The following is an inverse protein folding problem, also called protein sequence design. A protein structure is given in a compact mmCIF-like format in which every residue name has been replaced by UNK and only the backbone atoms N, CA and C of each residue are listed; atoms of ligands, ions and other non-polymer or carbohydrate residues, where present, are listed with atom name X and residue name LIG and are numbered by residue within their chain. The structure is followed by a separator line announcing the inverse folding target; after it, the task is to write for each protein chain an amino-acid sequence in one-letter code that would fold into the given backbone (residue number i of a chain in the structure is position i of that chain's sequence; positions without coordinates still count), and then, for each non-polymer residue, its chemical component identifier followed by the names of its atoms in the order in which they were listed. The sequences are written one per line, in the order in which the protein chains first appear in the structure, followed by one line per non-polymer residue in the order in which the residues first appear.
data_IF_272652602011
#
_entry.id   IF_272652602011
#
_cell.length_a   1.000
_cell.length_b   1.000
_cell.length_c   1.000
_cell.angle_alpha   90.00
_cell.angle_beta   90.00
_cell.angle_gamma   90.00
#
_symmetry.space_group_name_H-M   'P 1'
#
loop_
_entity.id
_entity.type
_entity.pdbx_description
1 polymer ?
#
# COMPACT_ATOMS: atom_id res chain seq x y z
N UNK A 1 -40.84 -45.45 -7.62
CA UNK A 1 -41.81 -44.48 -8.44
C UNK A 1 -41.53 -43.58 -8.62
N UNK A 2 -41.48 -42.93 -9.98
CA UNK A 2 -40.44 -42.29 -10.94
C UNK A 2 -39.65 -41.36 -10.63
N UNK A 3 -38.25 -40.98 -11.40
CA UNK A 3 -37.83 -39.78 -11.59
C UNK A 3 -37.91 -38.88 -12.42
N UNK A 4 -38.46 -37.86 -12.15
CA UNK A 4 -38.79 -36.74 -13.42
C UNK A 4 -37.18 -36.00 -13.70
N UNK A 5 -36.80 -36.54 -15.04
CA UNK A 5 -35.62 -35.56 -15.89
C UNK A 5 -35.92 -34.27 -16.36
N UNK A 6 -35.56 -33.36 -15.80
CA UNK A 6 -35.66 -32.22 -16.82
C UNK A 6 -34.60 -32.00 -17.53
N UNK A 7 -34.00 -32.06 -18.52
CA UNK A 7 -33.15 -31.53 -19.76
C UNK A 7 -33.43 -30.43 -19.73
N UNK A 8 -32.51 -28.72 -19.74
CA UNK A 8 -32.55 -27.70 -19.88
C UNK A 8 -31.77 -27.47 -20.50
N UNK A 9 -32.15 -27.24 -22.08
CA UNK A 9 -30.86 -27.18 -23.39
C UNK A 9 -30.64 -25.68 -22.97
N UNK A 10 -29.31 -25.56 -23.04
CA UNK A 10 -28.10 -23.85 -23.13
C UNK A 10 -28.09 -23.71 -24.05
N UNK A 11 -28.73 -22.74 -24.98
CA UNK A 11 -28.63 -22.29 -26.17
C UNK A 11 -27.50 -21.34 -26.21
N UNK A 12 -26.42 -21.76 -27.25
CA UNK A 12 -25.13 -20.96 -27.17
C UNK A 12 -25.46 -20.26 -28.51
N UNK A 13 -25.44 -18.33 -28.09
CA UNK A 13 -25.79 -17.40 -28.56
C UNK A 13 -23.75 -16.88 -28.86
N UNK A 14 -23.34 -17.34 -29.85
CA UNK A 14 -21.97 -16.66 -30.39
C UNK A 14 -22.13 -15.06 -30.52
N UNK A 15 -21.83 -14.27 -29.97
CA UNK A 15 -21.40 -12.92 -30.58
C UNK A 15 -19.88 -12.71 -31.05
N UNK A 16 -19.57 -12.59 -32.31
CA UNK A 16 -19.03 -12.27 -32.94
C UNK A 16 -18.62 -10.36 -32.65
N UNK A 17 -17.82 -10.39 -32.05
CA UNK A 17 -17.26 -9.11 -32.03
C UNK A 17 -16.44 -8.58 -32.87
N UNK A 18 -16.04 -8.30 -34.23
CA UNK A 18 -15.14 -7.17 -35.29
C UNK A 18 -15.12 -6.23 -34.94
N UNK A 19 -13.80 -5.77 -33.99
CA UNK A 19 -13.00 -4.77 -34.23
C UNK A 19 -11.87 -4.58 -34.91
N UNK A 20 -12.32 -3.65 -36.57
CA UNK A 20 -11.32 -3.52 -37.20
C UNK A 20 -10.61 -2.33 -36.87
N UNK A 21 -9.22 -2.77 -36.88
CA UNK A 21 -8.38 -0.93 -37.04
C UNK A 21 -8.08 0.12 -36.24
N UNK A 22 -6.96 0.46 -36.12
CA UNK A 22 -6.58 2.05 -36.47
C UNK A 22 -5.17 1.85 -36.08
N UNK A 23 -4.13 1.16 -37.81
CA UNK A 23 -2.81 1.70 -37.95
C UNK A 23 -3.02 3.39 -37.23
N UNK A 24 -2.35 4.07 -36.91
CA UNK A 24 -1.66 5.42 -36.96
C UNK A 24 -0.24 5.39 -36.40
N UNK A 25 0.59 5.00 -36.58
CA UNK A 25 1.92 5.09 -36.86
C UNK A 25 2.31 6.47 -37.23
N UNK A 26 2.75 7.77 -36.62
CA UNK A 26 3.08 8.90 -36.84
C UNK A 26 4.89 8.64 -36.66
N UNK A 27 5.69 9.15 -37.68
CA UNK A 27 7.09 9.19 -36.99
C UNK A 27 7.43 10.83 -36.81
N UNK A 28 7.52 10.84 -35.68
CA UNK A 28 7.67 12.66 -35.40
C UNK A 28 9.56 13.03 -35.28
N UNK A 29 9.77 13.47 -36.28
CA UNK A 29 10.81 14.52 -36.27
C UNK A 29 11.82 14.50 -35.16
N UNK A 30 13.01 13.83 -35.41
CA UNK A 30 14.56 14.44 -35.02
C UNK A 30 14.53 15.75 -35.45
N UNK A 31 14.38 16.37 -34.36
CA UNK A 31 15.06 17.89 -34.42
C UNK A 31 16.71 17.94 -33.62
N UNK A 32 17.53 18.19 -34.74
CA UNK A 32 18.84 18.62 -34.12
C UNK A 32 18.78 19.48 -33.88
N UNK A 33 18.92 20.27 -32.69
CA UNK A 33 19.35 21.21 -32.46
C UNK A 33 20.71 21.15 -31.89
N UNK A 34 21.87 22.54 -32.33
CA UNK A 34 23.04 22.60 -32.15
C UNK A 34 23.41 22.49 -31.15
N UNK A 35 24.83 22.34 -30.95
CA UNK A 35 25.89 22.41 -30.23
C UNK A 35 25.70 24.29 -29.95
N UNK A 36 25.84 24.32 -28.53
CA UNK A 36 26.65 25.61 -28.67
C UNK A 36 27.12 25.82 -27.17
N UNK A 37 28.59 25.23 -27.20
CA UNK A 37 30.01 25.91 -26.17
C UNK A 37 29.80 26.78 -25.48
N UNK A 38 29.44 26.77 -24.51
CA UNK A 38 29.69 28.01 -23.55
C UNK A 38 29.63 27.12 -22.64
N UNK A 39 31.30 27.19 -21.93
CA UNK A 39 30.98 26.87 -20.45
C UNK A 39 30.97 27.77 -19.29
N UNK A 40 30.14 27.92 -18.08
CA UNK A 40 30.38 29.03 -17.30
C UNK A 40 30.47 27.83 -16.43
N UNK A 41 31.97 27.73 -15.38
CA UNK A 41 32.54 27.95 -14.26
C UNK A 41 31.79 27.13 -13.73
N UNK A 42 31.31 25.59 -13.06
CA UNK A 42 30.40 25.05 -12.16
C UNK A 42 31.14 25.68 -10.70
N UNK A 43 31.60 26.63 -10.18
CA UNK A 43 31.50 26.74 -8.70
C UNK A 43 30.21 26.60 -8.41
N UNK A 44 29.94 24.66 -8.20
CA UNK A 44 28.62 24.86 -7.69
C UNK A 44 29.23 24.57 -6.19
N UNK A 45 28.58 26.04 -5.54
CA UNK A 45 28.66 26.51 -3.96
C UNK A 45 27.63 25.55 -3.28
N UNK A 46 28.36 24.59 -2.88
CA UNK A 46 27.38 24.02 -1.50
C UNK A 46 26.98 25.13 -0.84
N UNK A 47 25.92 25.36 -1.57
CA UNK A 47 25.16 26.43 -0.37
C UNK A 47 25.37 25.76 1.22
N UNK A 48 25.37 26.39 2.24
CA UNK A 48 25.13 25.37 3.08
C UNK A 48 23.86 26.22 3.81
N UNK A 49 23.26 25.26 3.75
CA UNK A 49 21.88 25.43 4.26
C UNK A 49 21.55 26.36 5.75
N UNK A 50 22.31 26.72 6.16
CA UNK A 50 22.61 27.28 7.91
C UNK A 50 22.91 28.65 7.09
N UNK A 51 22.94 29.34 6.01
CA UNK A 51 24.41 30.29 5.93
C UNK A 51 22.74 31.71 5.66
N UNK A 52 23.17 32.75 6.45
CA UNK A 52 22.00 33.65 7.08
C UNK A 52 22.17 34.37 5.11
N UNK A 53 20.83 34.35 4.88
CA UNK A 53 20.49 34.81 3.51
C UNK A 53 20.51 36.77 4.39
N UNK A 54 22.03 37.37 3.25
CA UNK A 54 22.25 38.27 3.48
C UNK A 54 21.71 38.98 2.66
N UNK A 55 20.18 39.57 2.57
CA UNK A 55 19.46 40.55 1.36
C UNK A 55 20.80 41.77 1.59
N UNK A 56 21.03 42.63 0.55
CA UNK A 56 21.99 43.98 0.78
C UNK A 56 21.23 45.24 0.91
N UNK A 57 21.26 45.78 1.85
CA UNK A 57 20.63 46.52 2.59
C UNK A 57 19.65 46.27 3.48
N UNK A 58 19.29 45.03 3.99
CA UNK A 58 18.38 44.42 5.10
C UNK A 58 18.98 44.29 6.37
N UNK A 59 18.88 44.74 7.79
CA UNK A 59 18.65 43.68 8.96
C UNK A 59 18.72 41.99 8.67
N UNK A 60 19.54 41.39 9.42
CA UNK A 60 19.07 39.80 9.39
C UNK A 60 18.18 39.53 9.92
N UNK A 61 17.13 39.15 8.84
CA UNK A 61 15.88 38.10 9.69
C UNK A 61 16.45 36.77 9.71
N UNK A 62 16.40 36.68 11.21
CA UNK A 62 16.66 35.14 11.89
C UNK A 62 15.48 34.84 11.55
N UNK A 63 15.05 33.75 10.42
CA UNK A 63 14.04 33.03 9.93
C UNK A 63 13.92 31.63 11.19
N UNK A 64 12.78 31.60 11.77
CA UNK A 64 12.61 30.97 12.94
C UNK A 64 13.04 29.41 12.23
N UNK A 65 14.42 28.91 13.16
CA UNK A 65 14.61 27.57 12.56
C UNK A 65 13.26 26.76 13.09
N UNK A 66 12.92 26.22 11.94
CA UNK A 66 11.32 24.87 11.64
C UNK A 66 12.48 24.02 13.04
N UNK A 67 11.75 24.03 14.43
CA UNK A 67 12.30 23.65 15.48
C UNK A 67 11.67 21.61 14.93
N UNK A 68 12.77 21.77 15.17
CA UNK A 68 12.86 19.79 14.72
C UNK A 68 11.65 19.27 15.59
N UNK A 69 10.30 18.90 15.54
CA UNK A 69 9.56 18.18 16.15
C UNK A 69 10.05 16.86 16.54
N UNK A 70 10.11 16.87 17.61
CA UNK A 70 10.87 16.32 19.06
C UNK A 70 9.58 14.57 19.01
N UNK A 71 10.07 13.82 18.34
CA UNK A 71 9.46 12.52 17.98
C UNK A 71 9.26 11.51 19.66
N UNK A 72 10.33 12.42 20.70
CA UNK A 72 9.87 11.09 21.75
C UNK A 72 8.74 11.15 22.76
N UNK A 73 8.75 12.43 22.47
CA UNK A 73 6.88 12.15 23.36
C UNK A 73 5.58 11.81 22.37
N UNK A 74 5.88 11.07 21.15
CA UNK A 74 4.52 11.21 20.31
C UNK A 74 3.30 10.05 20.67
N UNK A 75 2.16 10.58 20.95
CA UNK A 75 1.04 9.69 21.73
C UNK A 75 1.02 8.56 20.40
N UNK A 76 0.23 7.61 20.99
CA UNK A 76 -0.59 6.69 19.94
C UNK A 76 -1.43 7.53 18.88
N UNK A 77 -1.83 7.13 17.88
CA UNK A 77 -2.53 8.15 16.66
C UNK A 77 -3.79 7.97 17.17
N UNK A 78 -4.21 8.60 17.12
CA UNK A 78 -6.11 8.95 17.16
C UNK A 78 -6.67 8.15 15.94
N UNK A 79 -7.22 7.19 16.42
CA UNK A 79 -8.12 6.43 14.93
C UNK A 79 -8.83 7.80 13.90
N UNK A 80 -9.64 8.42 14.63
CA UNK A 80 -9.83 9.05 13.54
C UNK A 80 -9.43 10.21 12.73
N UNK A 81 -7.81 10.85 13.42
CA UNK A 81 -7.34 11.55 12.62
C UNK A 81 -5.84 10.13 11.54
N UNK A 82 -6.47 8.98 11.73
CA UNK A 82 -5.97 7.94 10.94
C UNK A 82 -7.18 8.09 9.44
N UNK A 83 -6.45 7.54 8.12
CA UNK A 83 -7.62 7.03 6.87
C UNK A 83 -6.26 5.76 6.89
N UNK A 84 -6.97 5.00 5.91
CA UNK A 84 -6.45 3.79 4.85
C UNK A 84 -6.98 4.23 4.06
N UNK A 85 -5.55 3.17 2.92
CA UNK A 85 -5.95 3.53 1.75
C UNK A 85 -5.09 2.42 1.15
N UNK A 86 -5.26 1.49 -0.08
CA UNK A 86 -4.47 1.15 -0.82
C UNK A 86 -3.39 1.52 -1.66
N UNK A 87 -2.52 1.12 -2.17
CA UNK A 87 -1.10 1.67 -2.45
C UNK A 87 -0.97 0.59 -3.66
N UNK A 88 -1.20 -0.77 -3.74
CA UNK A 88 -0.44 -1.55 -4.41
C UNK A 88 -1.17 -3.19 -4.17
N UNK A 89 -0.92 -3.74 -5.42
CA UNK A 89 -1.01 -5.27 -5.62
C UNK A 89 -0.71 -6.06 -6.26
N UNK A 90 -0.55 -6.70 -5.99
CA UNK A 90 0.53 -7.94 -6.38
C UNK A 90 -0.01 -9.45 -6.72
N UNK A 91 0.00 -9.66 -7.67
CA UNK A 91 -0.35 -11.39 -8.16
C UNK A 91 0.70 -12.33 -8.63
N UNK A 92 0.80 -13.29 -8.27
CA UNK A 92 1.77 -14.51 -9.04
C UNK A 92 1.06 -16.08 -8.54
N UNK A 93 0.38 -16.25 -9.94
CA UNK A 93 0.00 -17.61 -10.02
C UNK A 93 -1.50 -17.54 -9.14
N UNK A 94 -1.92 -18.60 -8.32
CA UNK A 94 -2.54 -18.32 -7.31
C UNK A 94 -2.39 -17.72 -6.07
N UNK A 95 -1.18 -16.96 -5.77
CA UNK A 95 -1.12 -16.26 -5.03
C UNK A 95 -1.35 -14.60 -5.09
N UNK A 96 -1.78 -13.75 -4.16
CA UNK A 96 -2.15 -12.55 -4.63
C UNK A 96 -2.07 -11.75 -3.38
N UNK A 97 -1.43 -10.47 -3.14
CA UNK A 97 -1.07 -9.45 -2.15
C UNK A 97 -1.74 -8.12 -2.69
N UNK A 98 -2.30 -7.21 -1.47
CA UNK A 98 -2.29 -5.93 -1.25
C UNK A 98 -1.62 -5.08 -0.51
N UNK A 99 -1.17 -4.30 -0.77
CA UNK A 99 -0.13 -3.48 0.27
C UNK A 99 -1.57 -2.27 0.57
N UNK A 100 -1.24 -1.91 1.82
CA UNK A 100 -2.51 -1.06 2.27
C UNK A 100 -2.01 0.34 3.22
N UNK A 101 -2.30 0.96 3.74
CA UNK A 101 -1.34 1.94 4.61
C UNK A 101 -2.28 2.45 5.44
N UNK A 102 -1.61 3.11 6.61
CA UNK A 102 -2.48 3.81 7.19
C UNK A 102 -1.89 5.07 7.41
N UNK A 103 -2.46 6.38 7.38
CA UNK A 103 -2.14 7.43 7.04
C UNK A 103 -1.90 8.42 8.09
N UNK A 104 -1.76 9.22 8.61
CA UNK A 104 -1.67 10.43 9.36
C UNK A 104 -2.34 12.03 9.14
N UNK A 105 -3.80 11.89 9.19
CA UNK A 105 -4.42 13.00 8.62
C UNK A 105 -4.15 13.99 9.71
N UNK A 106 -3.41 14.38 11.05
CA UNK A 106 -3.73 15.14 12.31
C UNK A 106 -2.26 15.90 11.72
N UNK A 107 -2.87 16.97 12.58
CA UNK A 107 -1.30 17.59 12.19
C UNK A 107 -0.33 17.86 13.30
N UNK A 108 -0.01 16.57 14.39
CA UNK A 108 0.61 16.29 15.23
C UNK A 108 1.22 14.67 14.63
N UNK A 109 2.62 14.49 14.77
CA UNK A 109 3.40 13.27 14.90
C UNK A 109 2.48 12.44 16.04
N UNK A 110 2.29 10.57 15.51
CA UNK A 110 1.74 9.74 16.52
C UNK A 110 2.54 9.00 15.94
N UNK A 111 2.16 7.73 17.00
CA UNK A 111 2.95 6.27 16.61
C UNK A 111 1.94 5.50 16.75
N UNK A 112 2.34 4.38 15.49
CA UNK A 112 1.11 3.13 15.59
C UNK A 112 3.15 1.78 15.65
N UNK A 113 2.40 0.38 15.90
CA UNK A 113 3.45 -0.17 15.80
C UNK A 113 2.84 -1.53 16.41
N UNK A 114 3.63 -2.67 15.53
CA UNK A 114 2.85 -4.29 15.28
C UNK A 114 1.97 -4.53 14.38
N UNK A 115 0.68 -5.59 14.21
CA UNK A 115 -0.28 -6.23 13.04
C UNK A 115 -1.26 -5.22 13.51
N UNK A 116 -1.95 -4.93 12.57
CA UNK A 116 -3.30 -4.36 12.22
C UNK A 116 -4.31 -5.87 12.46
N UNK A 117 -5.42 -5.01 12.85
CA UNK A 117 -6.19 -6.26 13.05
C UNK A 117 -7.36 -6.41 11.62
N UNK A 118 -7.35 -7.38 11.11
CA UNK A 118 -7.95 -7.55 9.91
C UNK A 118 -8.84 -9.05 9.70
N UNK A 119 -10.29 -8.41 9.00
CA UNK A 119 -10.95 -9.45 9.27
C UNK A 119 -11.82 -9.29 8.27
N UNK A 120 -12.40 -10.09 7.22
CA UNK A 120 -13.18 -10.35 6.11
C UNK A 120 -14.95 -10.14 6.05
N UNK A 121 -15.43 -9.46 5.30
CA UNK A 121 -16.86 -9.41 5.27
C UNK A 121 -17.08 -10.16 3.48
N UNK A 122 -18.08 -10.32 3.35
CA UNK A 122 -19.20 -10.39 1.94
C UNK A 122 -20.08 -9.25 2.18
N UNK A 123 -20.36 -8.81 1.46
CA UNK A 123 -21.10 -7.37 1.00
C UNK A 123 -22.72 -7.40 1.39
N UNK A 124 -22.70 -6.79 2.62
CA UNK A 124 -23.98 -7.13 3.36
C UNK A 124 -24.13 -8.30 4.16
N UNK A 125 -23.24 -8.92 4.10
CA UNK A 125 -23.32 -10.23 5.17
C UNK A 125 -22.19 -10.20 6.52
N UNK A 126 -22.69 -11.20 7.37
CA UNK A 126 -22.15 -11.29 7.90
C UNK A 126 -19.95 -11.85 8.12
N UNK A 127 -19.50 -11.66 8.99
CA UNK A 127 -18.18 -11.48 9.07
C UNK A 127 -17.82 -13.31 8.43
N UNK A 128 -16.56 -13.31 7.94
CA UNK A 128 -16.30 -14.99 7.16
C UNK A 128 -15.66 -15.48 8.15
N UNK A 129 -16.04 -16.07 9.54
CA UNK A 129 -15.53 -16.56 10.69
C UNK A 129 -14.57 -17.44 10.32
N UNK A 130 -14.43 -18.27 9.52
CA UNK A 130 -13.50 -19.67 9.13
C UNK A 130 -12.16 -19.06 8.49
N UNK A 131 -11.64 -17.85 8.64
CA UNK A 131 -10.69 -17.38 8.17
C UNK A 131 -9.28 -16.99 8.97
N UNK A 132 -8.40 -17.69 9.56
CA UNK A 132 -7.32 -17.54 10.04
C UNK A 132 -6.73 -16.19 9.81
N UNK A 133 -5.87 -15.39 11.05
CA UNK A 133 -4.94 -14.75 10.45
C UNK A 133 -3.80 -15.19 10.83
N UNK A 134 -2.75 -15.36 9.86
CA UNK A 134 -1.58 -15.49 10.02
C UNK A 134 -0.27 -14.40 10.19
N UNK A 135 0.12 -13.66 11.41
CA UNK A 135 0.63 -12.85 11.59
C UNK A 135 2.49 -13.59 10.89
N UNK A 136 2.61 -12.40 9.60
CA UNK A 136 4.15 -12.59 8.90
C UNK A 136 4.88 -11.45 8.86
N UNK A 137 6.43 -11.99 8.40
CA UNK A 137 7.24 -10.45 8.22
C UNK A 137 6.62 -10.59 6.61
N UNK A 138 7.03 -9.12 5.97
CA UNK A 138 7.12 -8.54 4.62
C UNK A 138 7.93 -9.40 3.53
N UNK A 139 9.10 -9.93 4.01
CA UNK A 139 10.37 -10.72 3.49
C UNK A 139 9.51 -12.08 2.79
N UNK A 140 8.39 -12.60 3.95
CA UNK A 140 7.85 -14.00 3.81
C UNK A 140 6.87 -13.57 2.60
N UNK A 141 6.33 -13.06 2.80
CA UNK A 141 5.04 -12.64 1.29
C UNK A 141 5.60 -12.26 0.32
N UNK A 142 6.82 -11.73 0.23
CA UNK A 142 7.87 -11.01 -0.75
C UNK A 142 8.45 -12.27 -1.81
N UNK A 143 8.71 -13.27 -0.67
CA UNK A 143 9.20 -14.56 -1.04
C UNK A 143 8.24 -15.45 -1.23
N UNK A 144 7.01 -15.87 -1.05
CA UNK A 144 5.67 -16.56 -1.93
C UNK A 144 5.62 -15.71 -3.07
N UNK A 145 5.64 -14.91 -3.02
CA UNK A 145 5.38 -13.93 -4.43
C UNK A 145 6.59 -13.95 -5.56
N UNK A 146 7.64 -14.47 -4.84
CA UNK A 146 9.09 -14.39 -6.09
C UNK A 146 9.52 -15.84 -6.66
N UNK A 147 8.44 -16.48 -5.37
CA UNK A 147 8.86 -17.92 -5.55
C UNK A 147 10.05 -18.73 -5.06
N UNK A 148 10.79 -17.60 -4.06
CA UNK A 148 11.95 -17.67 -3.64
C UNK A 148 11.63 -17.96 -2.45
N UNK A 149 13.18 -18.97 -2.14
CA UNK A 149 12.94 -19.65 -0.86
C UNK A 149 12.87 -18.58 0.66
N UNK A 150 11.93 -18.61 1.48
CA UNK A 150 12.54 -17.01 2.73
C UNK A 150 14.25 -17.21 3.59
N UNK A 151 14.65 -15.86 3.22
CA UNK A 151 15.58 -16.07 3.80
C UNK A 151 15.25 -16.52 5.33
N UNK A 152 16.55 -17.57 6.29
CA UNK A 152 15.89 -17.96 7.32
C UNK A 152 15.69 -16.93 8.61
N UNK A 153 14.47 -16.84 8.87
CA UNK A 153 14.25 -15.95 10.37
C UNK A 153 14.96 -15.39 11.32
N UNK A 154 15.62 -14.04 10.84
CA UNK A 154 16.87 -13.90 11.95
C UNK A 154 15.98 -13.19 13.05
N UNK A 155 16.06 -14.16 13.84
CA UNK A 155 15.74 -14.06 15.44
C UNK A 155 14.18 -13.32 15.40
N UNK A 156 13.51 -13.26 16.94
CA UNK A 156 12.46 -12.24 17.41
C UNK A 156 13.13 -11.11 17.80
N UNK A 157 12.84 -10.42 16.46
CA UNK A 157 12.54 -8.46 16.37
C UNK A 157 12.17 -8.34 17.16
N UNK A 158 11.57 -7.36 18.05
CA UNK A 158 11.12 -6.32 18.48
C UNK A 158 10.33 -5.67 17.74
N UNK A 159 8.70 -5.93 17.67
CA UNK A 159 7.96 -4.87 16.54
C UNK A 159 8.59 -4.01 16.56
N UNK A 160 8.23 -3.43 15.38
CA UNK A 160 9.01 -2.03 14.94
C UNK A 160 7.21 -1.11 15.90
N UNK A 161 7.97 -0.56 16.06
CA UNK A 161 7.27 1.04 16.25
C UNK A 161 7.25 1.77 15.05
N UNK A 162 6.56 2.63 15.00
CA UNK A 162 6.42 3.64 13.79
C UNK A 162 6.09 4.84 13.95
N UNK A 163 6.62 6.15 13.70
CA UNK A 163 6.32 7.59 13.91
C UNK A 163 6.01 8.10 12.59
N UNK A 164 4.34 8.52 13.03
CA UNK A 164 4.00 9.50 11.94
C UNK A 164 4.08 10.60 11.76
N UNK A 165 4.84 11.30 11.30
CA UNK A 165 4.51 12.88 11.30
C UNK A 165 3.45 12.92 9.65
N UNK A 166 2.72 14.39 10.05
CA UNK A 166 1.32 14.45 9.29
C UNK A 166 1.81 14.02 8.03
N UNK A 167 0.64 13.58 7.57
CA UNK A 167 1.05 13.14 6.13
C UNK A 167 1.45 11.99 5.92
N UNK A 168 2.50 11.59 6.78
CA UNK A 168 3.38 9.97 6.23
C UNK A 168 2.64 8.95 6.47
N UNK A 169 2.70 8.03 5.99
CA UNK A 169 1.91 6.96 5.94
C UNK A 169 3.00 5.46 7.05
N UNK A 170 2.11 4.30 7.66
CA UNK A 170 2.82 3.03 7.54
C UNK A 170 1.89 2.18 6.93
N UNK A 171 2.85 1.43 6.23
CA UNK A 171 1.90 0.50 5.23
C UNK A 171 2.63 -1.28 5.76
N UNK A 172 1.54 -2.33 5.45
CA UNK A 172 1.45 -3.25 5.52
C UNK A 172 1.08 -3.78 4.23
N UNK A 173 1.39 -5.59 4.47
CA UNK A 173 0.58 -6.33 3.56
C UNK A 173 -0.35 -7.20 4.20
N UNK A 174 -1.31 -7.49 3.00
CA UNK A 174 -2.71 -8.50 3.74
C UNK A 174 -2.48 -9.60 1.81
N UNK A 175 -1.89 -10.97 2.65
CA UNK A 175 -1.88 -11.34 0.88
C UNK A 175 -2.54 -13.11 1.41
N UNK A 176 -2.95 -13.60 0.32
CA UNK A 176 -3.46 -15.16 -0.01
C UNK A 176 -3.92 -15.58 -1.14
N UNK A 177 -4.14 -16.82 -0.92
CA UNK A 177 -4.52 -18.00 -1.97
C UNK A 177 -5.23 -17.79 -2.17
N UNK A 178 -6.08 -17.89 -3.87
CA UNK A 178 -7.13 -17.73 -4.62
C UNK A 178 -7.46 -19.36 -5.34
N UNK A 179 -8.57 -19.87 -5.81
CA UNK A 179 -8.45 -20.69 -6.57
C UNK A 179 -10.43 -20.56 -6.54
N UNK A 180 -10.31 -22.04 -7.33
CA UNK A 180 -12.14 -22.45 -7.85
C UNK A 180 -13.00 -22.96 -6.45
N UNK A 181 -14.04 -22.63 -6.04
CA UNK A 181 -14.38 -22.86 -5.11
C UNK A 181 -14.23 -22.33 -3.59
N UNK A 182 -13.52 -21.39 -3.33
CA UNK A 182 -13.46 -20.85 -1.71
C UNK A 182 -14.12 -20.07 -1.93
N UNK A 183 -14.19 -19.40 -0.09
CA UNK A 183 -15.30 -18.76 0.16
C UNK A 183 -14.48 -17.22 -0.04
N UNK A 184 -15.56 -16.21 -0.42
CA UNK A 184 -15.44 -15.17 -1.20
C UNK A 184 -15.72 -13.97 -0.04
N UNK A 185 -14.60 -12.64 0.21
CA UNK A 185 -15.31 -12.13 0.60
C UNK A 185 -15.47 -10.35 0.00
N UNK A 186 -16.13 -9.55 -0.05
CA UNK A 186 -15.89 -8.17 -0.75
C UNK A 186 -15.86 -7.04 0.05
N UNK A 187 -15.21 -7.26 1.20
CA UNK A 187 -14.58 -5.95 2.38
C UNK A 187 -13.59 -6.44 3.28
N UNK A 188 -12.29 -5.81 3.26
CA UNK A 188 -11.40 -6.28 4.46
C UNK A 188 -11.54 -4.85 5.37
N UNK A 189 -11.73 -5.91 6.67
CA UNK A 189 -12.37 -4.66 7.34
C UNK A 189 -11.07 -4.53 9.05
N UNK A 190 -10.50 -3.17 8.62
CA UNK A 190 -8.83 -3.03 9.56
C UNK A 190 -9.40 -1.84 10.99
N UNK A 191 -8.70 -2.33 11.53
CA UNK A 191 -8.10 -1.23 12.47
C UNK A 191 -6.67 -1.31 13.04
N UNK A 192 -6.19 -0.24 13.31
CA UNK A 192 -4.91 0.08 13.42
C UNK A 192 -4.37 -0.55 14.79
N UNK A 193 -3.54 -1.06 15.09
CA UNK A 193 -3.00 -2.14 16.51
C UNK A 193 -3.03 -0.65 17.81
N UNK A 194 -4.53 -1.18 18.72
CA UNK A 194 -4.39 -0.72 19.89
C UNK A 194 -5.71 0.31 19.89
N UNK A 195 -6.68 -0.18 18.57
CA UNK A 195 -7.66 0.65 18.23
C UNK A 195 -8.64 -0.13 17.84
N UNK A 196 -10.47 0.61 18.19
CA UNK A 196 -11.14 -0.72 18.13
C UNK A 196 -11.94 0.68 16.58
N UNK A 197 -11.74 1.28 16.19
CA UNK A 197 -11.95 1.76 14.65
C UNK A 197 -11.51 0.92 13.68
N UNK A 198 -12.73 0.96 13.11
CA UNK A 198 -13.05 -0.23 11.88
C UNK A 198 -12.68 0.76 10.26
N UNK A 199 -11.96 0.65 9.60
CA UNK A 199 -12.08 1.08 7.92
C UNK A 199 -12.06 0.03 7.23
N UNK A 200 -13.57 0.23 6.64
CA UNK A 200 -13.43 -0.76 5.78
C UNK A 200 -12.93 -0.70 4.45
N UNK A 201 -11.89 -1.67 3.71
CA UNK A 201 -12.06 -1.84 2.37
C UNK A 201 -12.39 -2.61 1.05
N UNK A 202 -12.92 -1.87 0.18
CA UNK A 202 -13.87 -2.96 -0.89
C UNK A 202 -12.55 -3.46 -1.39
N UNK A 203 -12.45 -4.57 -1.08
CA UNK A 203 -11.59 -5.09 -1.93
C UNK A 203 -12.24 -6.76 -2.05
N UNK A 204 -12.39 -7.26 -3.58
CA UNK A 204 -13.20 -8.65 -3.67
C UNK A 204 -11.71 -9.71 -3.99
N UNK A 205 -12.11 -10.78 -2.84
CA UNK A 205 -11.27 -11.59 -2.97
C UNK A 205 -11.92 -13.46 -2.92
N UNK A 206 -11.36 -14.00 -3.13
CA UNK A 206 -11.01 -15.26 -2.81
C UNK A 206 -10.69 -16.03 -2.40
N UNK A 207 -10.87 -16.51 -0.77
CA UNK A 207 -9.86 -17.08 0.05
C UNK A 207 -9.75 -18.73 0.03
N UNK A 208 -8.58 -19.09 -0.29
CA UNK A 208 -8.46 -20.31 -0.19
C UNK A 208 -7.52 -20.60 0.99
N UNK A 209 -6.84 -21.88 1.54
CA UNK A 209 -6.83 -22.52 2.55
C UNK A 209 -6.79 -21.98 3.45
N UNK A 210 -8.16 -21.11 3.51
CA UNK A 210 -8.54 -20.76 5.10
C UNK A 210 -7.86 -19.50 5.89
N UNK A 211 -6.93 -19.11 5.19
CA UNK A 211 -5.98 -18.20 6.17
C UNK A 211 -5.78 -16.81 5.18
N UNK A 212 -5.32 -15.70 5.88
CA UNK A 212 -4.73 -14.80 5.05
C UNK A 212 -3.62 -14.21 5.95
N UNK A 213 -2.31 -14.13 5.23
CA UNK A 213 -1.31 -13.54 5.81
C UNK A 213 -1.40 -12.02 6.04
N UNK A 214 -0.86 -11.22 7.03
CA UNK A 214 -0.57 -10.06 7.28
C UNK A 214 0.56 -9.67 8.34
N UNK A 215 1.36 -8.48 7.78
CA UNK A 215 2.37 -8.17 8.12
C UNK A 215 2.47 -6.84 9.08
N UNK A 216 3.16 -6.98 10.06
CA UNK A 216 3.74 -5.39 10.79
C UNK A 216 3.39 -4.64 9.90
N UNK A 217 3.56 -2.84 10.35
CA UNK A 217 3.20 -1.71 9.87
C UNK A 217 4.79 -1.74 9.83
N UNK A 218 5.11 -0.70 8.87
CA UNK A 218 6.26 -0.26 8.35
C UNK A 218 6.20 1.12 7.83
N UNK A 219 6.75 1.92 8.14
CA UNK A 219 7.44 3.13 7.38
C UNK A 219 7.42 3.07 6.15
N UNK A 220 6.56 3.74 5.27
CA UNK A 220 6.64 3.62 3.66
C UNK A 220 7.27 5.04 3.03
N UNK A 221 8.40 4.97 3.08
CA UNK A 221 8.71 6.27 2.26
C UNK A 221 8.82 6.40 1.12
N UNK A 222 8.10 5.90 0.15
CA UNK A 222 7.89 5.83 -1.15
C UNK A 222 7.15 6.53 -1.47
N UNK A 223 5.70 6.41 -0.65
CA UNK A 223 4.34 7.17 -0.86
C UNK A 223 4.62 8.69 -0.37
N UNK A 224 5.31 9.40 -1.19
CA UNK A 224 5.19 11.36 -1.15
C UNK A 224 4.42 11.70 -2.39
#
# INVERSE_FOLDING_TARGET
MSPHNLALAVSCSLLAFVCAGCAGSRPGSMRTVGARAGAPDDAAMHANPNAPYITPGGTPRLIPRATAMDTRDAQPCDPNALSVEEISGNVNGSYRSVKLAFMNRGGAPCVLGGYPSVSLRSLGGPPIGSIAIEKVTPEKIDAELSQTPPASPSGSQPMPQVTLMPHQVAAFQVAWSTGAGCPTASLILLSAPGTEKLFAIPQPMVVCSGRIQVTELRLDEGAV
#
